data_IF_477717176525
#
_entry.id   IF_477717176525
#
_cell.length_a   1.000
_cell.length_b   1.000
_cell.length_c   1.000
_cell.angle_alpha   90.00
_cell.angle_beta   90.00
_cell.angle_gamma   90.00
#
_symmetry.space_group_name_H-M   'P 1'
#
loop_
_entity.id
_entity.type
_entity.pdbx_description
1 polymer ?
#
# COMPACT_ATOMS: atom_id res chain seq x y z
N UNK A 1 -35.09 -35.99 0.42
CA UNK A 1 -33.86 -36.56 -0.17
C UNK A 1 -33.05 -35.71 -0.39
N UNK A 2 -32.04 -34.93 -0.48
CA UNK A 2 -31.27 -34.21 -1.28
C UNK A 2 -30.87 -34.32 -2.21
N UNK A 3 -30.05 -33.25 -3.03
CA UNK A 3 -29.26 -33.43 -4.55
C UNK A 3 -29.79 -33.50 -5.86
N UNK A 4 -29.16 -33.54 -7.15
CA UNK A 4 -28.48 -32.15 -7.10
C UNK A 4 -28.41 -32.19 -8.84
N UNK A 5 -28.65 -30.64 -8.75
CA UNK A 5 -28.08 -30.20 -10.42
C UNK A 5 -28.66 -28.31 -10.64
N UNK A 6 -27.66 -27.61 -10.06
CA UNK A 6 -27.69 -26.48 -10.43
C UNK A 6 -26.54 -26.20 -11.25
N UNK A 7 -26.72 -26.13 -12.43
CA UNK A 7 -26.21 -25.95 -13.50
C UNK A 7 -25.30 -24.11 -13.22
N UNK A 8 -24.60 -23.84 -12.47
CA UNK A 8 -24.02 -22.16 -12.55
C UNK A 8 -24.29 -22.20 -14.02
N UNK A 9 -24.46 -21.87 -14.70
CA UNK A 9 -24.24 -20.92 -16.19
C UNK A 9 -23.47 -19.37 -15.81
N UNK A 10 -22.08 -19.56 -15.77
CA UNK A 10 -21.09 -18.48 -15.60
C UNK A 10 -20.97 -18.05 -17.22
N UNK A 11 -22.57 -17.64 -17.62
CA UNK A 11 -22.60 -16.55 -18.96
C UNK A 11 -22.43 -15.43 -18.30
N UNK A 12 -20.48 -15.38 -18.62
CA UNK A 12 -20.53 -13.70 -18.56
C UNK A 12 -18.98 -13.88 -20.19
N UNK A 13 -19.20 -14.20 -21.25
CA UNK A 13 -18.50 -13.65 -22.03
C UNK A 13 -18.43 -12.22 -22.80
N UNK A 14 -17.91 -11.40 -21.60
CA UNK A 14 -17.31 -10.22 -21.63
C UNK A 14 -16.22 -10.31 -23.15
N UNK A 15 -17.17 -10.16 -24.10
CA UNK A 15 -16.17 -9.49 -25.52
C UNK A 15 -15.93 -7.56 -24.70
N UNK A 16 -14.75 -7.94 -24.37
CA UNK A 16 -14.47 -6.18 -24.29
C UNK A 16 -12.97 -6.55 -25.14
N UNK A 17 -13.74 -6.21 -26.68
CA UNK A 17 -12.46 -5.49 -28.14
C UNK A 17 -12.24 -3.85 -27.11
N UNK A 18 -10.77 -4.26 -26.84
CA UNK A 18 -9.87 -3.14 -26.89
C UNK A 18 -8.69 -3.01 -27.40
N UNK A 19 -8.36 -2.47 -28.66
CA UNK A 19 -7.61 -2.08 -29.31
C UNK A 19 -6.41 -1.06 -28.70
N UNK A 20 -5.19 -1.21 -28.46
CA UNK A 20 -4.74 -0.59 -27.96
C UNK A 20 -2.58 -1.05 -27.51
N UNK A 21 -2.23 -1.29 -28.88
CA UNK A 21 -0.68 -1.75 -29.02
C UNK A 21 0.30 -0.57 -28.20
N UNK A 22 0.76 -1.68 -27.16
CA UNK A 22 1.98 -0.87 -26.24
C UNK A 22 3.02 -2.31 -25.30
N UNK A 23 2.18 -3.12 -25.69
CA UNK A 23 2.81 -4.29 -24.94
C UNK A 23 2.95 -4.41 -23.45
N UNK A 24 2.48 -3.27 -22.72
CA UNK A 24 2.20 -3.24 -21.73
C UNK A 24 0.86 -2.57 -21.14
N UNK A 25 0.46 -4.30 -20.17
CA UNK A 25 -0.66 -4.09 -19.71
C UNK A 25 -0.62 -3.37 -18.48
N UNK A 26 -1.26 -2.84 -18.47
CA UNK A 26 -1.75 -1.35 -17.45
C UNK A 26 -2.93 -2.06 -16.55
N UNK A 27 -2.59 -2.73 -15.53
CA UNK A 27 -3.73 -2.58 -14.56
C UNK A 27 -4.52 -2.27 -13.97
N UNK A 28 -5.28 -1.16 -14.72
CA UNK A 28 -6.59 -0.30 -14.03
C UNK A 28 -8.01 -0.76 -14.07
N UNK A 29 -8.53 -1.89 -14.92
CA UNK A 29 -9.36 -2.33 -15.07
C UNK A 29 -9.86 -3.38 -14.79
N UNK A 30 -11.11 -4.19 -14.07
CA UNK A 30 -10.82 -5.53 -13.65
C UNK A 30 -11.12 -6.84 -15.25
N UNK A 31 -11.06 -6.32 -16.67
CA UNK A 31 -10.55 -6.93 -17.58
C UNK A 31 -8.82 -7.62 -17.62
N UNK A 32 -8.72 -6.15 -17.47
CA UNK A 32 -7.15 -5.60 -17.92
C UNK A 32 -6.61 -6.88 -16.30
N UNK A 33 -6.97 -6.58 -15.58
CA UNK A 33 -6.26 -7.11 -14.46
C UNK A 33 -6.55 -8.82 -14.51
N UNK A 34 -7.86 -9.48 -15.19
CA UNK A 34 -7.58 -10.69 -15.71
C UNK A 34 -7.27 -11.22 -16.29
N UNK A 35 -6.57 -10.29 -17.41
CA UNK A 35 -5.71 -10.57 -18.97
C UNK A 35 -4.44 -10.87 -18.00
N UNK A 36 -3.59 -9.79 -17.18
CA UNK A 36 -2.76 -9.92 -16.48
C UNK A 36 -2.43 -10.85 -15.73
N UNK A 37 -3.13 -11.95 -14.92
CA UNK A 37 -3.22 -12.20 -13.81
C UNK A 37 -3.03 -13.87 -14.31
N UNK A 38 -3.74 -14.25 -15.88
CA UNK A 38 -3.95 -14.81 -16.18
C UNK A 38 -2.70 -15.11 -16.88
N UNK A 39 -1.87 -14.38 -17.09
CA UNK A 39 -0.15 -14.18 -17.47
C UNK A 39 0.99 -15.00 -16.44
N UNK A 40 0.18 -14.57 -15.12
CA UNK A 40 1.42 -15.19 -13.93
C UNK A 40 1.06 -15.99 -13.73
N UNK A 41 -0.44 -16.70 -13.50
CA UNK A 41 -0.65 -17.58 -13.26
C UNK A 41 -1.65 -19.19 -13.62
N UNK A 42 -1.23 -20.53 -13.91
CA UNK A 42 -2.59 -21.15 -14.56
C UNK A 42 -3.46 -21.48 -13.59
N UNK A 43 -3.84 -21.15 -12.33
CA UNK A 43 -4.93 -21.06 -11.88
C UNK A 43 -6.47 -20.51 -12.49
N UNK A 44 -7.27 -20.87 -12.50
CA UNK A 44 -8.59 -20.14 -12.31
C UNK A 44 -8.72 -19.20 -11.15
N UNK A 45 -8.83 -17.89 -11.27
CA UNK A 45 -8.91 -17.30 -10.23
C UNK A 45 -10.55 -16.71 -10.66
N UNK A 46 -11.21 -16.88 -9.26
CA UNK A 46 -13.12 -16.40 -9.27
C UNK A 46 -13.44 -15.18 -9.37
N UNK A 47 -14.41 -14.50 -9.16
CA UNK A 47 -14.78 -13.23 -9.49
C UNK A 47 -14.31 -12.50 -8.53
N UNK A 48 -14.69 -13.24 -6.93
CA UNK A 48 -14.80 -12.56 -5.64
C UNK A 48 -13.45 -12.26 -5.13
N UNK A 49 -12.42 -13.04 -5.78
CA UNK A 49 -11.08 -12.62 -5.86
C UNK A 49 -10.04 -11.81 -6.43
N UNK A 50 -10.37 -11.49 -7.71
CA UNK A 50 -10.32 -10.40 -8.44
C UNK A 50 -11.06 -9.18 -7.90
N UNK A 51 -11.78 -9.18 -7.85
CA UNK A 51 -12.09 -7.70 -6.74
C UNK A 51 -11.63 -7.49 -5.53
N UNK A 52 -11.51 -8.84 -4.69
CA UNK A 52 -10.01 -8.62 -3.47
C UNK A 52 -9.24 -8.13 -4.29
N UNK A 53 -8.49 -8.43 -4.93
CA UNK A 53 -7.33 -8.62 -6.01
C UNK A 53 -7.36 -6.62 -5.97
N UNK A 54 -8.11 -6.09 -6.78
CA UNK A 54 -7.85 -4.83 -7.24
C UNK A 54 -8.29 -3.86 -6.02
N UNK A 55 -9.29 -4.26 -4.85
CA UNK A 55 -9.49 -3.07 -3.65
C UNK A 55 -7.84 -3.17 -3.16
N UNK A 56 -6.95 -4.20 -3.49
CA UNK A 56 -6.07 -4.74 -2.71
C UNK A 56 -4.61 -3.71 -3.08
N UNK A 57 -5.01 -3.87 -4.74
CA UNK A 57 -3.81 -3.03 -5.66
C UNK A 57 -4.49 -1.45 -5.49
N UNK A 58 -5.44 -1.03 -5.15
CA UNK A 58 -5.72 0.14 -5.07
C UNK A 58 -5.42 0.53 -3.93
N UNK A 59 -5.43 0.08 -2.36
CA UNK A 59 -5.01 0.44 -1.43
C UNK A 59 -3.45 0.48 -1.03
N UNK A 60 -2.96 -0.73 -2.04
CA UNK A 60 -1.35 -0.36 -1.93
C UNK A 60 -1.10 0.62 -2.85
N UNK A 61 -1.59 1.16 -3.56
CA UNK A 61 -1.19 2.11 -4.75
C UNK A 61 -1.54 3.71 -3.86
N UNK A 62 -2.62 3.94 -2.79
CA UNK A 62 -2.16 4.92 -1.81
C UNK A 62 -1.58 4.77 -0.99
N UNK A 63 -1.50 3.75 -0.61
CA UNK A 63 -0.12 3.87 1.13
C UNK A 63 1.34 4.14 0.12
N UNK A 64 1.53 3.74 -1.10
CA UNK A 64 2.70 3.81 -2.06
C UNK A 64 2.60 5.48 -2.29
N UNK A 65 2.14 6.14 -3.05
CA UNK A 65 1.56 7.68 -2.97
C UNK A 65 1.64 8.31 -1.84
N UNK A 66 1.39 7.78 -0.83
CA UNK A 66 1.02 8.77 0.42
C UNK A 66 2.67 8.80 0.43
N UNK A 67 3.18 7.83 0.59
CA UNK A 67 4.72 7.70 1.49
C UNK A 67 5.76 8.58 0.33
N UNK A 68 5.47 8.31 -0.98
CA UNK A 68 5.85 8.86 -1.96
C UNK A 68 6.06 10.59 -1.94
N UNK A 69 4.48 11.44 -1.43
CA UNK A 69 4.28 12.36 -0.94
C UNK A 69 5.24 13.06 0.22
N UNK A 70 5.56 12.26 1.08
CA UNK A 70 6.32 12.63 2.20
C UNK A 70 7.95 12.52 2.17
N UNK A 71 8.22 11.94 1.32
CA UNK A 71 9.76 11.45 0.63
C UNK A 71 9.69 12.93 0.08
N UNK A 72 8.75 13.29 -1.03
CA UNK A 72 9.16 14.27 -2.00
C UNK A 72 9.26 16.07 -0.75
N UNK A 73 8.50 15.65 -0.05
CA UNK A 73 8.35 16.85 1.22
C UNK A 73 9.26 17.16 2.20
N UNK A 74 10.01 16.06 2.23
CA UNK A 74 11.11 15.66 3.41
C UNK A 74 12.37 16.45 2.40
N UNK A 75 12.31 15.94 0.95
CA UNK A 75 13.22 16.84 -0.07
C UNK A 75 13.02 18.73 -0.85
N UNK A 76 11.85 18.89 0.17
CA UNK A 76 11.63 20.58 -0.20
C UNK A 76 10.87 20.51 -1.67
N UNK A 77 10.48 19.38 -1.91
CA UNK A 77 9.17 19.30 -3.17
C UNK A 77 7.42 18.64 -3.13
N UNK A 78 7.04 19.71 -4.11
CA UNK A 78 5.66 19.75 -3.75
C UNK A 78 5.33 18.74 -4.98
N UNK A 79 6.51 18.03 -5.95
CA UNK A 79 5.96 17.26 -7.27
C UNK A 79 6.35 15.40 -6.72
N UNK A 80 5.81 14.66 -6.69
CA UNK A 80 6.25 13.37 -6.86
C UNK A 80 7.22 12.86 -8.05
N UNK A 81 8.28 12.35 -7.65
CA UNK A 81 9.34 12.29 -8.90
C UNK A 81 9.59 10.41 -8.75
N UNK A 82 10.15 10.17 -9.95
CA UNK A 82 10.40 8.67 -9.81
C UNK A 82 11.08 8.02 -8.42
N UNK A 83 11.98 8.84 -8.56
CA UNK A 83 12.71 8.40 -7.13
C UNK A 83 12.01 8.35 -6.26
N UNK A 84 11.34 8.99 -5.73
CA UNK A 84 10.36 9.72 -4.89
C UNK A 84 9.12 7.79 -4.36
N UNK A 85 9.14 7.29 -5.78
CA UNK A 85 8.57 6.06 -5.76
C UNK A 85 9.26 5.13 -5.14
N UNK A 86 10.12 4.82 -5.68
CA UNK A 86 11.33 3.82 -5.68
C UNK A 86 11.88 3.69 -4.16
N UNK A 87 11.70 5.11 -3.63
CA UNK A 87 12.48 4.80 -2.25
C UNK A 87 11.04 4.51 -1.38
N UNK A 88 9.95 5.05 -1.25
CA UNK A 88 8.62 4.55 -0.72
C UNK A 88 8.72 3.32 -0.91
N UNK A 89 8.69 2.61 -2.08
CA UNK A 89 8.57 0.91 -2.45
C UNK A 89 9.72 0.03 -1.49
N UNK A 90 10.55 0.87 -1.85
CA UNK A 90 12.35 0.18 -0.88
C UNK A 90 11.92 -0.02 0.25
N UNK A 91 11.14 1.18 1.27
CA UNK A 91 11.00 1.30 2.50
C UNK A 91 9.50 0.35 2.99
N UNK A 92 8.88 0.67 2.19
CA UNK A 92 7.12 -0.50 2.06
C UNK A 92 7.68 -1.98 2.34
N UNK A 93 8.69 -2.62 1.19
CA UNK A 93 8.90 -3.82 1.05
C UNK A 93 10.24 -4.11 2.79
N UNK A 94 10.71 -3.25 3.49
CA UNK A 94 11.31 -3.58 4.39
C UNK A 94 10.87 -3.27 5.82
N UNK A 95 9.71 -3.74 5.94
CA UNK A 95 8.91 -3.49 7.17
C UNK A 95 9.68 -3.53 8.55
N UNK A 96 10.65 -4.42 8.58
CA UNK A 96 12.13 -4.44 9.98
C UNK A 96 12.85 -3.51 9.63
N UNK A 97 12.88 -2.54 8.96
CA UNK A 97 13.53 -1.32 8.91
C UNK A 97 12.63 -0.37 9.60
N UNK A 98 11.59 -0.42 8.96
CA UNK A 98 10.14 0.82 9.83
C UNK A 98 10.20 0.35 10.96
N UNK A 99 10.08 -1.29 11.77
CA UNK A 99 10.15 -1.29 12.79
C UNK A 99 10.80 -0.54 13.79
N UNK A 100 11.98 -0.69 13.43
CA UNK A 100 13.54 -0.52 13.95
C UNK A 100 13.33 1.46 13.99
N UNK A 101 13.40 1.78 13.41
CA UNK A 101 12.53 3.45 12.75
C UNK A 101 11.31 4.03 14.21
N UNK A 102 10.91 2.98 14.39
CA UNK A 102 9.70 3.36 14.90
C UNK A 102 9.92 3.39 16.35
N UNK A 103 10.86 2.39 16.86
CA UNK A 103 11.21 2.00 18.66
C UNK A 103 12.36 3.25 18.59
N UNK A 104 13.50 3.39 17.63
CA UNK A 104 14.01 4.47 17.62
C UNK A 104 13.32 5.91 18.08
N UNK A 105 12.40 6.17 17.40
CA UNK A 105 11.62 7.66 17.46
C UNK A 105 10.77 7.39 18.87
N UNK A 106 10.06 6.56 19.40
CA UNK A 106 9.36 6.55 20.17
C UNK A 106 10.44 6.46 21.68
N UNK A 107 11.74 5.61 21.61
CA UNK A 107 13.03 6.21 22.72
C UNK A 107 13.58 7.04 22.68
N UNK A 108 13.45 7.85 21.61
CA UNK A 108 13.84 9.75 21.44
C UNK A 108 12.60 10.51 22.11
N UNK A 109 11.78 10.08 21.88
CA UNK A 109 10.67 10.62 22.20
C UNK A 109 10.58 10.69 24.17
N UNK A 110 10.64 9.30 24.50
CA UNK A 110 10.47 8.71 25.68
C UNK A 110 11.65 9.70 26.66
N UNK A 111 12.77 10.04 25.66
CA UNK A 111 14.15 10.45 26.66
C UNK A 111 14.15 12.00 26.54
N UNK A 112 13.00 12.40 25.23
CA UNK A 112 12.85 14.16 25.73
C UNK A 112 11.66 14.04 26.59
N UNK A 113 10.35 13.51 26.86
CA UNK A 113 9.83 13.42 27.75
C UNK A 113 10.25 13.38 29.31
N UNK A 114 11.16 12.41 29.66
CA UNK A 114 11.91 12.51 30.61
C UNK A 114 12.83 13.75 31.04
N UNK A 115 13.50 14.44 29.81
CA UNK A 115 14.20 15.26 30.51
C UNK A 115 13.23 16.71 30.46
N UNK A 116 12.00 17.14 29.65
CA UNK A 116 11.01 17.86 29.73
C UNK A 116 10.62 17.68 32.01
N UNK A 117 10.20 16.62 32.17
CA UNK A 117 9.56 16.15 33.50
C UNK A 117 10.92 16.47 34.47
N UNK A 118 12.16 16.25 34.06
CA UNK A 118 13.76 16.55 35.37
C UNK A 118 13.18 18.25 34.98
N UNK A 119 13.40 19.03 33.69
CA UNK A 119 13.39 20.28 33.84
C UNK A 119 12.23 21.00 34.92
N UNK A 120 10.79 20.74 34.51
CA UNK A 120 10.02 21.15 35.45
C UNK A 120 9.60 21.03 36.71
N UNK A 121 10.42 19.84 37.57
CA UNK A 121 11.08 19.27 38.78
C UNK A 121 12.05 20.70 39.21
N UNK A 122 12.81 21.13 38.63
CA UNK A 122 13.75 22.36 38.91
C UNK A 122 13.10 23.39 38.84
N UNK A 123 12.29 23.68 37.82
CA UNK A 123 11.42 24.77 38.15
C UNK A 123 10.31 25.22 39.32
N UNK A 124 9.96 24.28 40.38
CA UNK A 124 9.07 23.83 41.38
C UNK A 124 9.85 24.29 42.71
N UNK A 125 11.01 23.78 42.44
CA UNK A 125 11.93 23.76 43.87
C UNK A 125 12.71 25.15 44.01
N UNK A 126 12.82 25.63 42.86
CA UNK A 126 13.13 27.40 42.97
C UNK A 126 12.26 28.59 43.74
N UNK A 127 11.40 27.84 43.96
CA UNK A 127 10.27 28.76 44.58
C UNK A 127 9.87 28.47 45.91
N UNK A 128 11.11 27.96 47.03
CA UNK A 128 11.11 28.08 48.49
C UNK A 128 12.32 29.32 48.80
#
# INVERSE_FOLDING_TARGET
MVSENGTIRDEDEEQEDIEGDSGEIRVSRKGTLSKFVKTKVESRISADAKETLMAQLEQITMILVKRAEEVGHEKGRNTIYPADLEEAYEELMSPHAFIETVLDTLEKQKEELKRLAASSLVRHMEVD
#
